data_IF_320415102020
#
_entry.id   IF_320415102020
#
_cell.length_a   1.000
_cell.length_b   1.000
_cell.length_c   1.000
_cell.angle_alpha   90.00
_cell.angle_beta   90.00
_cell.angle_gamma   90.00
#
_symmetry.space_group_name_H-M   'P 1'
#
loop_
_entity.id
_entity.type
_entity.pdbx_description
1 polymer ?
#
# COMPACT_ATOMS: atom_id res chain seq x y z
N UNK A 1 -2.43 9.56 9.13
CA UNK A 1 -1.25 9.66 9.82
C UNK A 1 0.21 9.24 9.28
N UNK A 2 -0.08 8.05 8.40
CA UNK A 2 0.97 7.92 7.95
C UNK A 2 1.53 8.91 6.96
N UNK A 3 0.57 9.70 5.91
CA UNK A 3 1.21 11.06 5.29
C UNK A 3 1.91 11.85 6.46
N UNK A 4 1.25 12.37 7.27
CA UNK A 4 1.40 13.23 8.29
C UNK A 4 2.77 12.86 8.90
N UNK A 5 3.15 11.80 9.08
CA UNK A 5 4.64 11.17 9.51
C UNK A 5 5.89 11.08 8.62
N UNK A 6 5.06 10.85 6.97
CA UNK A 6 5.98 10.97 6.23
C UNK A 6 6.64 12.55 5.37
N UNK A 7 5.65 13.61 5.57
CA UNK A 7 5.90 14.66 5.28
C UNK A 7 6.59 15.52 6.03
N UNK A 8 6.72 15.65 7.75
CA UNK A 8 6.60 16.10 8.48
C UNK A 8 5.92 17.75 8.70
N UNK A 9 6.93 18.29 9.45
CA UNK A 9 6.47 19.74 9.59
C UNK A 9 7.82 20.99 8.89
N UNK A 10 8.65 20.20 8.47
CA UNK A 10 9.71 21.05 8.28
C UNK A 10 11.05 21.08 9.27
N UNK A 11 10.72 20.83 10.43
CA UNK A 11 11.66 21.23 11.00
C UNK A 11 12.30 19.80 11.78
N UNK A 12 13.29 19.10 11.98
CA UNK A 12 13.87 17.93 11.75
C UNK A 12 13.56 17.38 13.21
N UNK A 13 13.93 18.08 14.40
CA UNK A 13 13.56 18.00 16.08
C UNK A 13 12.38 17.81 16.00
N UNK A 14 11.37 18.66 15.65
CA UNK A 14 10.17 18.48 16.04
C UNK A 14 9.36 16.89 15.09
N UNK A 15 9.79 16.86 13.80
CA UNK A 15 9.10 15.59 13.17
C UNK A 15 9.96 14.31 14.38
N UNK A 16 11.57 14.33 14.74
CA UNK A 16 11.28 13.30 14.92
C UNK A 16 10.87 12.83 16.16
N UNK A 17 10.42 14.28 17.15
CA UNK A 17 9.81 13.83 18.23
C UNK A 17 8.38 13.52 17.77
N UNK A 18 7.53 13.68 16.91
CA UNK A 18 6.39 13.13 16.35
C UNK A 18 6.35 12.04 16.24
N UNK A 19 7.33 11.33 15.43
CA UNK A 19 7.91 9.89 15.14
C UNK A 19 7.65 9.33 16.22
N UNK A 20 8.72 9.88 17.20
CA UNK A 20 9.21 8.82 18.34
C UNK A 20 7.70 8.41 19.53
N UNK A 21 7.09 9.68 19.76
CA UNK A 21 5.68 9.46 20.34
C UNK A 21 4.43 8.84 19.54
N UNK A 22 4.48 8.84 17.65
CA UNK A 22 3.80 7.58 17.36
C UNK A 22 4.21 6.45 17.63
N UNK A 23 5.54 6.18 17.66
CA UNK A 23 5.77 5.01 17.68
C UNK A 23 5.57 4.62 19.58
N UNK A 24 6.01 5.41 20.17
CA UNK A 24 5.83 4.54 21.85
C UNK A 24 4.02 4.05 21.75
N UNK A 25 3.46 5.41 21.10
CA UNK A 25 1.71 4.92 21.41
C UNK A 25 1.29 3.48 20.59
N UNK A 26 1.75 3.74 19.51
CA UNK A 26 1.35 2.07 18.58
C UNK A 26 1.90 1.24 19.46
N UNK A 27 3.01 0.82 19.80
CA UNK A 27 3.67 0.27 21.28
C UNK A 27 2.64 -0.37 22.08
N UNK A 28 2.34 0.81 22.48
CA UNK A 28 0.86 0.72 23.98
C UNK A 28 0.12 -0.26 23.38
N UNK A 29 -0.39 0.19 22.57
CA UNK A 29 -1.90 -0.09 21.69
C UNK A 29 -1.49 -1.56 20.55
N UNK A 30 -0.53 -1.93 20.51
CA UNK A 30 -0.58 -3.63 20.46
C UNK A 30 -0.64 -4.59 21.46
N UNK A 31 -0.67 -3.98 22.62
CA UNK A 31 -0.92 -4.46 23.95
C UNK A 31 -3.06 -4.96 23.80
N UNK A 32 -3.17 -4.37 23.25
CA UNK A 32 -5.20 -4.13 23.66
C UNK A 32 -5.38 -6.04 22.26
N UNK A 33 -6.13 -6.87 23.33
CA UNK A 33 -6.54 -8.05 22.18
C UNK A 33 -7.23 -8.26 21.06
N UNK A 34 -7.98 -7.03 20.92
CA UNK A 34 -8.70 -7.08 19.57
C UNK A 34 -8.76 -5.50 19.13
N UNK A 35 -7.26 -5.59 17.26
CA UNK A 35 -7.12 -3.97 17.04
C UNK A 35 -7.85 -4.75 15.10
N UNK A 36 -8.60 -4.06 15.07
CA UNK A 36 -9.21 -4.43 12.92
C UNK A 36 -7.67 -4.35 12.67
N UNK A 37 -8.13 -4.96 11.79
CA UNK A 37 -6.97 -5.51 10.45
C UNK A 37 -6.01 -4.20 9.68
N UNK A 38 -7.18 -3.25 9.16
CA UNK A 38 -6.34 -2.09 8.91
C UNK A 38 -5.58 -0.62 9.87
N UNK A 39 -6.10 -1.18 11.15
CA UNK A 39 -5.42 -0.48 12.14
C UNK A 39 -3.86 -1.39 12.29
N UNK A 40 -3.63 -2.52 12.56
CA UNK A 40 -2.50 -3.47 12.36
C UNK A 40 -1.71 -3.30 11.29
N UNK A 41 -2.13 -2.62 10.05
CA UNK A 41 -1.92 -2.58 8.83
C UNK A 41 -0.41 -1.39 8.94
N UNK A 42 -1.71 0.01 9.59
CA UNK A 42 -0.57 0.77 10.21
C UNK A 42 -0.12 1.08 10.71
N UNK A 43 -0.05 0.07 11.83
CA UNK A 43 0.79 0.17 13.11
C UNK A 43 2.18 -0.80 12.22
N UNK A 44 1.81 -1.90 11.36
CA UNK A 44 3.14 -2.30 11.13
C UNK A 44 4.11 -1.36 10.52
N UNK A 45 3.39 -0.77 9.82
CA UNK A 45 3.97 0.47 8.33
C UNK A 45 4.73 1.63 9.19
N UNK A 46 3.88 1.70 10.58
CA UNK A 46 4.76 2.88 11.32
C UNK A 46 5.99 2.44 12.23
N UNK A 47 5.55 0.79 12.38
CA UNK A 47 6.62 0.28 13.47
C UNK A 47 7.86 0.13 13.07
N UNK A 48 7.61 -0.45 11.18
CA UNK A 48 8.52 -0.58 10.30
C UNK A 48 9.39 0.39 9.89
N UNK A 49 8.89 1.69 9.61
CA UNK A 49 9.86 2.92 9.17
C UNK A 49 10.39 3.68 10.04
N UNK A 50 9.93 3.51 11.48
CA UNK A 50 10.33 4.59 12.13
C UNK A 50 10.48 3.63 13.88
N UNK A 51 10.75 2.16 13.51
CA UNK A 51 10.69 1.96 15.02
C UNK A 51 12.62 1.84 15.87
N UNK A 52 13.27 2.05 15.04
CA UNK A 52 14.56 2.77 15.41
C UNK A 52 14.19 3.62 16.38
N UNK A 53 13.24 5.01 16.37
CA UNK A 53 12.67 5.38 17.29
C UNK A 53 12.47 5.47 18.89
N UNK A 54 12.54 4.29 18.86
CA UNK A 54 11.47 3.29 19.96
C UNK A 54 12.53 3.57 21.11
N UNK A 55 12.01 4.16 22.35
CA UNK A 55 12.84 3.90 23.49
C UNK A 55 13.27 2.50 24.24
N UNK A 56 12.27 1.41 23.65
CA UNK A 56 12.45 0.26 23.97
C UNK A 56 13.72 -0.63 23.30
N UNK A 57 14.07 0.06 22.53
CA UNK A 57 15.17 -0.95 21.21
C UNK A 57 14.37 -1.60 20.36
N UNK A 58 15.01 -1.65 19.40
CA UNK A 58 14.57 -2.25 18.00
C UNK A 58 14.65 -3.57 18.27
N UNK A 59 15.23 -4.77 19.03
CA UNK A 59 15.11 -5.99 19.09
C UNK A 59 13.78 -6.58 19.91
N UNK A 60 13.45 -5.33 20.69
CA UNK A 60 11.96 -5.54 21.58
C UNK A 60 10.97 -5.37 20.78
N UNK A 61 10.77 -4.26 19.44
CA UNK A 61 10.07 -3.77 18.62
C UNK A 61 9.88 -5.15 17.61
N UNK A 62 10.69 -5.97 17.38
CA UNK A 62 11.26 -7.00 16.17
C UNK A 62 10.11 -8.15 17.14
N UNK A 63 9.95 -8.26 18.11
CA UNK A 63 9.67 -9.40 19.24
C UNK A 63 8.24 -9.38 19.33
N UNK A 64 7.79 -7.61 19.62
CA UNK A 64 6.30 -7.35 19.90
C UNK A 64 5.90 -7.55 18.27
N UNK A 65 6.41 -7.27 17.34
CA UNK A 65 5.77 -7.43 15.50
C UNK A 65 5.84 -8.97 15.80
N UNK A 66 6.73 -9.57 15.81
CA UNK A 66 6.49 -11.35 15.56
C UNK A 66 5.33 -11.61 16.47
N UNK A 67 5.14 -11.40 17.76
CA UNK A 67 3.89 -11.72 18.72
C UNK A 67 2.66 -11.52 17.86
N UNK A 68 2.57 -9.68 17.44
CA UNK A 68 1.58 -9.72 16.29
C UNK A 68 1.34 -10.29 15.54
N UNK A 69 2.04 -10.57 14.65
CA UNK A 69 1.92 -11.60 13.42
C UNK A 69 1.26 -12.76 13.61
N UNK A 70 1.70 -13.59 14.81
CA UNK A 70 1.08 -14.77 15.18
C UNK A 70 -0.19 -14.75 15.26
N UNK A 71 -0.48 -13.61 15.81
CA UNK A 71 -2.17 -13.19 16.45
C UNK A 71 -3.22 -13.12 15.48
N UNK A 72 -2.72 -12.34 14.21
CA UNK A 72 -3.34 -12.65 12.76
C UNK A 72 -3.83 -13.50 12.10
N UNK A 73 -5.08 -13.62 11.61
CA UNK A 73 -5.41 -14.84 10.98
C UNK A 73 -5.02 -14.21 9.07
N UNK A 74 -5.97 -13.17 8.77
CA UNK A 74 -5.50 -12.39 7.65
C UNK A 74 -3.89 -12.54 6.85
N UNK A 75 -4.05 -12.51 5.95
CA UNK A 75 -2.58 -13.20 4.98
C UNK A 75 -2.04 -12.02 4.37
N UNK A 76 -2.92 -10.69 4.11
CA UNK A 76 -2.46 -9.48 3.70
C UNK A 76 -1.94 -8.89 4.82
N UNK A 77 -2.79 -8.55 5.99
CA UNK A 77 -2.23 -8.21 7.31
C UNK A 77 -0.75 -9.08 7.85
N UNK A 78 -0.67 -10.11 7.84
CA UNK A 78 0.48 -10.82 8.03
C UNK A 78 1.82 -10.07 7.12
N UNK A 79 1.38 -10.16 5.88
CA UNK A 79 2.45 -9.50 5.04
C UNK A 79 3.18 -8.22 5.11
N UNK A 80 1.96 -7.51 5.77
CA UNK A 80 2.33 -5.89 6.36
C UNK A 80 3.30 -6.22 8.14
N UNK A 81 3.14 -7.56 8.82
CA UNK A 81 3.70 -7.49 10.03
C UNK A 81 5.26 -8.03 9.76
N UNK A 82 5.67 -8.83 8.68
CA UNK A 82 6.76 -9.26 8.24
C UNK A 82 7.93 -8.69 7.26
N UNK A 83 6.90 -7.42 6.46
CA UNK A 83 7.81 -6.59 5.81
C UNK A 83 8.49 -5.39 6.59
N UNK A 84 7.48 -5.49 8.28
CA UNK A 84 7.98 -4.12 9.13
C UNK A 84 9.15 -5.13 9.83
N UNK A 85 9.00 -6.51 10.32
CA UNK A 85 9.95 -6.60 11.05
C UNK A 85 11.54 -7.15 9.98
N UNK A 86 11.04 -7.51 8.61
CA UNK A 86 12.32 -7.25 7.75
C UNK A 86 13.03 -6.18 8.26
N UNK A 87 12.13 -5.21 7.78
CA UNK A 87 12.91 -3.42 7.81
C UNK A 87 13.54 -3.50 9.45
N UNK A 88 13.22 -3.76 10.50
CA UNK A 88 13.42 -3.36 11.78
C UNK A 88 14.98 -4.41 12.08
N UNK A 89 14.62 -5.66 11.24
CA UNK A 89 15.99 -7.03 11.30
C UNK A 89 17.40 -6.00 10.53
N UNK A 90 17.15 -5.42 9.38
CA UNK A 90 17.52 -4.38 8.29
C UNK A 90 18.57 -3.48 9.23
N UNK A 91 17.66 -2.76 9.88
CA UNK A 91 18.21 -1.39 10.80
C UNK A 91 19.18 -2.34 11.51
N UNK A 92 18.81 -3.27 12.40
CA UNK A 92 19.50 -3.98 13.40
C UNK A 92 20.67 -4.48 12.93
N UNK A 93 21.13 -4.94 11.50
CA UNK A 93 21.90 -5.62 11.22
C UNK A 93 22.12 -7.54 11.19
N UNK A 94 21.20 -7.57 12.03
CA UNK A 94 21.10 -9.27 12.38
C UNK A 94 19.24 -9.87 11.93
N UNK A 95 18.98 -10.99 12.15
CA UNK A 95 17.64 -11.56 12.25
C UNK A 95 17.44 -11.73 13.37
N UNK A 96 16.76 -11.58 14.61
CA UNK A 96 16.66 -12.18 15.77
C UNK A 96 16.36 -13.92 15.71
N UNK A 97 16.04 -14.72 16.54
CA UNK A 97 16.00 -16.34 16.41
C UNK A 97 14.34 -16.40 16.23
N UNK A 98 13.66 -15.49 17.26
CA UNK A 98 12.12 -15.31 16.99
C UNK A 98 11.93 -15.20 15.15
N UNK A 99 12.28 -13.64 14.62
CA UNK A 99 12.06 -13.33 13.14
C UNK A 99 12.77 -14.68 12.43
N UNK A 100 13.48 -15.15 12.77
CA UNK A 100 14.08 -16.33 12.15
C UNK A 100 13.32 -17.76 12.10
N UNK A 101 12.53 -17.85 12.90
CA UNK A 101 11.45 -18.64 13.28
C UNK A 101 10.60 -18.84 12.30
N UNK A 102 9.80 -17.71 12.76
CA UNK A 102 8.67 -17.17 11.62
C UNK A 102 9.12 -17.00 10.12
N UNK A 103 10.24 -16.43 9.85
CA UNK A 103 10.58 -16.25 8.87
C UNK A 103 10.30 -17.57 8.02
N UNK A 104 10.93 -18.89 8.49
CA UNK A 104 11.28 -20.38 8.07
C UNK A 104 9.50 -21.10 7.97
N UNK A 105 8.68 -19.89 9.10
CA UNK A 105 7.24 -20.41 9.00
C UNK A 105 6.28 -20.01 7.53
N UNK A 106 7.03 -18.59 6.82
CA UNK A 106 6.25 -17.88 6.05
C UNK A 106 6.87 -18.97 4.62
N UNK A 107 8.48 -19.45 4.60
CA UNK A 107 9.17 -19.94 3.98
C UNK A 107 8.38 -21.48 3.02
N UNK A 108 7.40 -21.79 4.30
CA UNK A 108 6.86 -23.09 4.09
C UNK A 108 5.32 -23.03 4.02
N UNK A 109 5.07 -21.89 4.00
CA UNK A 109 3.26 -21.27 4.31
C UNK A 109 3.21 -21.99 2.86
N UNK A 110 1.52 -22.39 2.77
CA UNK A 110 0.67 -22.38 2.03
C UNK A 110 0.56 -21.05 0.79
N UNK A 111 0.26 -19.84 1.30
CA UNK A 111 -0.10 -18.82 0.84
C UNK A 111 1.44 -18.17 -0.06
N UNK A 112 1.21 -18.28 -1.11
CA UNK A 112 2.41 -17.85 -1.82
C UNK A 112 2.78 -16.17 -1.62
N UNK A 113 1.90 -15.60 -1.30
CA UNK A 113 2.28 -14.35 -0.98
C UNK A 113 3.11 -14.23 0.14
N UNK A 114 3.06 -15.07 1.35
CA UNK A 114 4.23 -15.12 2.50
C UNK A 114 5.11 -15.62 1.74
N UNK A 115 5.42 -16.38 1.09
CA UNK A 115 6.78 -17.32 1.00
C UNK A 115 7.53 -16.43 0.40
N UNK A 116 6.86 -15.67 -0.78
CA UNK A 116 7.61 -14.38 -1.57
C UNK A 116 8.13 -13.27 -0.63
N UNK A 117 7.44 -13.05 0.12
CA UNK A 117 7.59 -12.27 0.81
C UNK A 117 9.10 -12.60 2.01
N UNK A 118 8.94 -14.01 1.90
CA UNK A 118 9.29 -14.36 3.14
C UNK A 118 10.92 -14.79 2.37
N UNK A 119 11.28 -15.19 1.03
CA UNK A 119 11.99 -15.49 0.36
C UNK A 119 12.75 -13.74 -0.17
N UNK A 120 11.80 -12.72 -0.51
CA UNK A 120 12.62 -11.46 -0.32
C UNK A 120 13.39 -11.05 0.68
N UNK A 121 12.67 -10.86 2.09
CA UNK A 121 13.71 -10.91 3.44
C UNK A 121 14.85 -11.93 3.41
N UNK A 122 14.61 -13.08 3.28
CA UNK A 122 16.17 -13.90 3.36
C UNK A 122 17.15 -13.43 2.76
N UNK A 123 16.74 -13.11 0.99
CA UNK A 123 17.78 -12.81 0.14
C UNK A 123 18.28 -11.36 0.55
N UNK A 124 17.19 -10.43 1.26
CA UNK A 124 17.40 -8.82 1.28
C UNK A 124 18.50 -9.03 2.49
N UNK A 125 18.57 -10.18 3.62
CA UNK A 125 19.52 -10.05 4.66
C UNK A 125 20.79 -10.71 4.38
N UNK A 126 20.88 -11.79 3.11
CA UNK A 126 21.82 -12.50 2.84
C UNK A 126 22.97 -11.61 2.09
N UNK A 127 22.39 -10.36 1.45
CA UNK A 127 23.12 -9.51 0.22
C UNK A 127 23.14 -8.32 1.33
N UNK A 128 24.32 -7.95 2.04
CA UNK A 128 24.64 -6.98 3.06
C UNK A 128 24.43 -5.86 2.44
N UNK A 129 23.96 -4.95 2.28
CA UNK A 129 23.48 -3.49 1.72
C UNK A 129 22.00 -3.36 1.15
N UNK A 130 21.68 -4.35 0.46
CA UNK A 130 20.64 -4.33 -0.04
C UNK A 130 19.49 -3.66 0.62
N UNK A 131 19.24 -4.05 1.77
CA UNK A 131 18.03 -3.98 3.05
C UNK A 131 18.51 -2.08 2.81
N UNK A 132 18.98 -1.84 2.76
CA UNK A 132 19.65 -0.26 3.46
C UNK A 132 19.67 0.40 1.96
N UNK A 133 19.42 0.30 1.08
CA UNK A 133 19.30 0.29 -0.62
C UNK A 133 17.72 0.66 -0.71
N UNK A 134 17.16 -0.44 -0.42
CA UNK A 134 15.50 -0.58 -0.49
C UNK A 134 14.87 0.06 0.44
N UNK A 135 15.36 0.20 1.90
CA UNK A 135 14.71 1.01 3.11
C UNK A 135 15.79 1.96 3.66
N UNK A 136 15.72 2.64 3.15
CA UNK A 136 16.91 3.73 3.71
C UNK A 136 16.57 4.28 5.11
N UNK A 137 17.62 4.62 6.01
CA UNK A 137 16.46 5.25 7.32
C UNK A 137 15.66 6.21 7.18
N UNK A 138 15.13 6.93 7.87
CA UNK A 138 14.14 7.45 8.00
C UNK A 138 15.11 9.24 8.25
N UNK A 139 16.11 8.91 8.96
CA UNK A 139 16.96 10.09 8.67
C UNK A 139 17.70 10.32 7.24
N UNK A 140 17.81 9.67 6.23
CA UNK A 140 17.89 9.42 4.85
C UNK A 140 17.18 9.56 4.24
N UNK A 141 16.53 11.07 4.58
CA UNK A 141 15.37 11.51 3.48
C UNK A 141 15.87 11.66 2.41
N UNK A 142 15.78 10.45 1.51
CA UNK A 142 16.30 10.14 -0.13
C UNK A 142 15.03 11.21 -0.95
N UNK A 143 15.69 12.60 -1.25
CA UNK A 143 14.49 13.76 -1.86
C UNK A 143 14.89 13.16 -2.98
N UNK A 144 14.13 12.20 -3.67
CA UNK A 144 14.21 11.74 -4.98
C UNK A 144 14.05 13.04 -5.94
N UNK A 145 15.17 13.84 -6.08
CA UNK A 145 15.12 14.47 -7.20
C UNK A 145 14.36 14.36 -8.65
N UNK A 146 13.49 14.33 -8.65
CA UNK A 146 12.73 13.94 -10.03
C UNK A 146 13.50 14.92 -10.94
N UNK A 147 14.23 14.02 -12.10
CA UNK A 147 15.35 14.41 -13.31
C UNK A 147 14.15 15.01 -14.26
N UNK A 148 13.54 15.92 -14.72
CA UNK A 148 12.04 16.05 -15.44
C UNK A 148 12.67 16.43 -16.63
N UNK A 149 13.96 16.37 -16.94
CA UNK A 149 14.79 16.47 -18.33
C UNK A 149 15.27 14.96 -18.51
N UNK A 150 14.91 13.90 -17.74
CA UNK A 150 14.90 12.52 -18.04
C UNK A 150 16.53 12.13 -18.35
N UNK A 151 17.53 13.08 -18.12
CA UNK A 151 19.12 13.44 -18.27
C UNK A 151 19.59 11.42 -18.48
N UNK A 152 19.28 10.68 -17.63
CA UNK A 152 19.88 9.27 -17.66
C UNK A 152 19.23 8.72 -18.85
N UNK A 153 18.63 8.91 -19.73
CA UNK A 153 18.19 8.37 -21.09
C UNK A 153 19.19 9.06 -22.06
N UNK A 154 19.35 9.92 -21.75
CA UNK A 154 20.42 10.53 -23.23
C UNK A 154 20.97 9.47 -23.92
N UNK A 155 22.12 8.54 -23.21
CA UNK A 155 22.88 7.59 -23.71
C UNK A 155 22.11 6.86 -24.47
N UNK A 156 20.95 6.40 -23.80
CA UNK A 156 19.81 6.06 -25.06
C UNK A 156 19.89 6.17 -25.89
N UNK A 157 19.33 7.64 -26.26
CA UNK A 157 18.66 8.18 -27.35
C UNK A 157 19.93 7.93 -28.05
N UNK A 158 21.36 8.79 -27.82
CA UNK A 158 22.09 8.73 -28.45
C UNK A 158 22.31 7.35 -29.68
N UNK A 159 22.37 6.52 -28.53
CA UNK A 159 22.52 4.95 -29.23
C UNK A 159 21.47 4.73 -30.44
N UNK A 160 20.31 5.26 -30.48
CA UNK A 160 19.06 4.66 -31.06
C UNK A 160 19.41 5.46 -31.99
N UNK A 161 19.52 6.76 -31.96
CA UNK A 161 20.15 7.80 -33.24
C UNK A 161 21.47 7.30 -34.18
N UNK A 162 22.39 6.59 -33.52
CA UNK A 162 23.39 6.23 -34.18
C UNK A 162 22.87 4.81 -35.31
N UNK A 163 21.95 4.18 -34.01
CA UNK A 163 21.10 3.18 -35.11
C UNK A 163 20.52 2.87 -36.38
N UNK A 164 20.13 4.53 -36.68
CA UNK A 164 19.57 4.70 -37.46
C UNK A 164 17.84 5.17 -36.81
N UNK A 165 17.69 4.97 -35.63
CA UNK A 165 16.25 5.18 -35.47
C UNK A 165 15.87 6.53 -36.40
N UNK A 166 14.54 7.32 -36.41
CA UNK A 166 14.10 8.58 -37.11
C UNK A 166 14.12 9.56 -35.10
N UNK A 167 14.20 10.82 -35.36
CA UNK A 167 14.22 11.19 -34.67
C UNK A 167 12.43 11.73 -34.37
N UNK A 168 12.29 11.62 -33.06
CA UNK A 168 11.09 11.36 -32.11
C UNK A 168 10.34 13.26 -32.31
N UNK A 169 9.38 13.68 -33.09
CA UNK A 169 8.65 14.31 -33.40
C UNK A 169 7.45 14.00 -32.44
N UNK A 170 7.27 15.32 -31.75
CA UNK A 170 5.83 14.88 -30.51
C UNK A 170 4.90 15.47 -31.95
N UNK A 171 3.43 14.88 -31.31
CA UNK A 171 2.37 14.36 -32.27
C UNK A 171 2.03 16.17 -31.80
N UNK A 172 1.69 17.39 -33.18
CA UNK A 172 0.92 18.42 -33.26
C UNK A 172 -0.26 18.25 -32.07
N UNK A 173 -0.10 18.69 -30.81
CA UNK A 173 -1.42 18.97 -29.81
C UNK A 173 -2.12 20.20 -30.25
N UNK A 174 -2.79 19.89 -31.21
CA UNK A 174 -3.63 21.14 -31.61
C UNK A 174 -4.38 21.47 -30.09
N UNK A 175 -4.81 22.33 -30.00
CA UNK A 175 -5.37 22.78 -28.82
C UNK A 175 -6.86 22.62 -28.87
N UNK A 176 -7.10 22.67 -30.07
CA UNK A 176 -8.78 21.90 -30.19
C UNK A 176 -8.72 20.40 -30.01
N UNK A 177 -7.48 19.61 -30.11
CA UNK A 177 -7.71 17.85 -29.53
C UNK A 177 -7.41 17.80 -27.88
N UNK A 178 -7.04 18.97 -27.38
CA UNK A 178 -6.95 18.95 -25.72
C UNK A 178 -7.99 19.48 -25.45
N UNK A 179 -9.03 20.39 -25.79
CA UNK A 179 -10.62 21.20 -25.80
C UNK A 179 -11.34 19.84 -25.78
N UNK A 180 -11.30 18.73 -26.66
CA UNK A 180 -12.38 17.79 -27.11
C UNK A 180 -11.93 16.82 -25.93
N UNK A 181 -10.89 16.37 -25.40
CA UNK A 181 -10.06 15.38 -24.67
C UNK A 181 -10.34 15.97 -23.02
N UNK A 182 -10.62 17.17 -23.22
CA UNK A 182 -10.78 17.87 -21.79
C UNK A 182 -12.60 18.23 -21.65
N UNK A 183 -12.78 17.99 -22.69
CA UNK A 183 -14.87 17.89 -22.71
C UNK A 183 -15.39 16.33 -22.55
N UNK A 184 -14.26 15.57 -23.06
CA UNK A 184 -15.24 13.92 -23.28
C UNK A 184 -14.75 13.49 -21.60
N UNK A 185 -13.68 13.79 -20.59
CA UNK A 185 -13.40 14.50 -19.58
C UNK A 185 -14.60 14.62 -18.88
N UNK A 186 -15.74 15.53 -19.44
CA UNK A 186 -16.20 16.37 -18.10
C UNK A 186 -17.72 14.84 -18.72
N UNK A 187 -18.13 13.75 -18.83
CA UNK A 187 -18.95 12.85 -19.12
C UNK A 187 -19.64 12.78 -17.76
N UNK A 188 -20.78 13.03 -17.82
CA UNK A 188 -21.93 12.67 -16.84
C UNK A 188 -21.56 11.23 -15.86
N UNK A 189 -20.27 11.53 -15.13
CA UNK A 189 -20.28 10.64 -13.66
C UNK A 189 -21.32 11.19 -13.02
N UNK A 190 -21.93 12.52 -12.62
CA UNK A 190 -22.70 13.09 -11.88
C UNK A 190 -24.12 12.96 -12.28
N UNK A 191 -24.40 12.89 -13.86
CA UNK A 191 -26.23 12.94 -14.08
C UNK A 191 -26.75 12.67 -13.24
N UNK A 192 -27.63 12.44 -11.98
CA UNK A 192 -28.64 12.00 -11.32
C UNK A 192 -29.54 10.94 -12.46
N UNK A 193 -29.69 9.99 -12.06
CA UNK A 193 -30.32 9.32 -12.75
C UNK A 193 -32.03 9.99 -13.02
N UNK A 194 -32.20 9.99 -14.29
CA UNK A 194 -33.50 10.55 -14.41
C UNK A 194 -34.23 9.64 -13.99
N UNK A 195 -35.43 10.69 -13.04
CA UNK A 195 -36.62 9.60 -12.20
C UNK A 195 -37.64 9.62 -13.32
N UNK A 196 -37.62 8.03 -13.83
CA UNK A 196 -38.73 7.23 -14.75
C UNK A 196 -39.94 7.93 -14.54
N UNK A 197 -40.49 8.96 -15.22
CA UNK A 197 -41.80 9.53 -15.03
C UNK A 197 -42.89 8.49 -15.22
N UNK A 198 -43.84 8.33 -14.23
CA UNK A 198 -44.53 7.14 -13.99
C UNK A 198 -45.31 6.68 -15.18
N UNK A 199 -45.47 5.52 -15.81
CA UNK A 199 -45.80 4.81 -17.13
C UNK A 199 -47.60 4.81 -16.29
N UNK A 200 -48.28 5.49 -16.56
CA UNK A 200 -50.11 5.54 -16.74
C UNK A 200 -50.43 4.22 -16.51
N UNK A 201 -50.84 3.49 -15.62
CA UNK A 201 -51.58 2.56 -15.49
C UNK A 201 -52.58 2.34 -16.97
N UNK A 202 -51.82 1.45 -17.37
CA UNK A 202 -53.18 0.58 -18.40
C UNK A 202 -54.37 0.05 -17.77
N UNK A 203 -55.56 0.01 -18.21
CA UNK A 203 -57.25 -0.72 -17.63
C UNK A 203 -57.36 -1.67 -17.02
N UNK A 204 -57.06 -2.05 -16.36
CA UNK A 204 -57.49 -3.75 -16.00
C UNK A 204 -58.62 -4.23 -16.69
N UNK A 205 -58.86 -5.69 -17.85
CA UNK A 205 -59.14 -6.29 -17.76
C UNK A 205 -60.50 -7.36 -16.92
N UNK A 206 -61.49 -6.57 -17.38
CA UNK A 206 -62.80 -7.39 -16.49
C UNK A 206 -62.94 -8.78 -16.03
N UNK A 207 -63.39 -8.77 -14.57
CA UNK A 207 -63.40 -9.99 -14.18
C UNK A 207 -64.42 -10.96 -14.84
N UNK A 208 -64.07 -11.75 -15.15
CA UNK A 208 -65.03 -13.18 -15.82
C UNK A 208 -65.80 -13.34 -14.53
N UNK A 209 -67.13 -13.99 -14.76
CA UNK A 209 -67.66 -14.32 -13.23
C UNK A 209 -67.43 -15.86 -13.05
N UNK A 210 -67.11 -16.28 -11.92
CA UNK A 210 -67.00 -17.77 -11.95
C UNK A 210 -67.77 -18.50 -11.72
N UNK A 211 -67.65 -19.68 -12.35
CA UNK A 211 -68.20 -20.59 -12.75
C UNK A 211 -68.92 -21.83 -11.29
N UNK A 212 -70.36 -22.32 -10.67
CA UNK A 212 -70.57 -22.53 -10.00
C UNK A 212 -70.10 -24.36 -10.08
N UNK A 213 -69.92 -24.76 -8.89
CA UNK A 213 -69.72 -26.51 -8.96
C UNK A 213 -71.25 -27.55 -8.77
N UNK A 214 -71.14 -28.04 -9.79
CA UNK A 214 -72.81 -28.47 -9.19
C UNK A 214 -71.60 -30.13 -9.00
N UNK A 215 -72.04 -30.27 -7.97
CA UNK A 215 -72.03 -31.48 -7.25
C UNK A 215 -72.49 -32.84 -8.14
N UNK A 216 -71.90 -33.96 -7.78
CA UNK A 216 -72.53 -35.44 -7.70
C UNK A 216 -71.17 -35.97 -6.42
#
# INVERSE_FOLDING_TARGET
>A
VMKLLEEGQGDPDVDYQMRSEAVAMYLELMDEPKLPEVFVQVLAFVLGQYGETAEVGIEEVISRLCALFERQSDVETKGYCLNAIMKNCGKLGNVTPEADSLLNECLMSRYVDLQERGYMFKVMMEETGLINVAYPSAAEDMMFTVDESLSFLQTYVDEMRISGAPEYNPPEDSEEEREEEANQLKVDAYAAPEVAKPVAAAPEPAAQPAAQPQGF
#
